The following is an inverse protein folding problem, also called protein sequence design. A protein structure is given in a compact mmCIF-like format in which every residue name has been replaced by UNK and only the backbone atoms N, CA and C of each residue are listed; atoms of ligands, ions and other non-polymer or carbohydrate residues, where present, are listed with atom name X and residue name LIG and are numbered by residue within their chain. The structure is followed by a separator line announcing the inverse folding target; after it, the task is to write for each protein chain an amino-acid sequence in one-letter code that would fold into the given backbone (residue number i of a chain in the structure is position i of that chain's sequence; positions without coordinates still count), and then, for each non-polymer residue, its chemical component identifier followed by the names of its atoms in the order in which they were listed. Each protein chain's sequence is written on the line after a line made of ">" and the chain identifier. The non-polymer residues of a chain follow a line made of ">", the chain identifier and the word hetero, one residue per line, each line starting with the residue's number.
data_IF_508605668163
#
_entry.id   IF_508605668163
#
_cell.length_a   1.000
_cell.length_b   1.000
_cell.length_c   1.000
_cell.angle_alpha   90.00
_cell.angle_beta   90.00
_cell.angle_gamma   90.00
#
_symmetry.space_group_name_H-M   'P 1'
#
loop_
_entity.id
_entity.type
_entity.pdbx_description
1 polymer ?
2 polymer ?
3 water ?
#
# COMPACT_ATOMS: atom_id res chain seq x y z
N UNK A 26 3.97 -23.01 -35.72
CA UNK A 26 3.02 -24.11 -35.86
C UNK A 26 1.55 -23.65 -35.85
N UNK A 27 0.70 -24.27 -35.04
CA UNK A 27 -0.71 -23.85 -34.84
C UNK A 27 -0.98 -23.42 -33.38
N UNK A 28 -0.16 -23.97 -32.49
CA UNK A 28 -0.05 -23.58 -31.10
C UNK A 28 0.01 -22.06 -30.96
N UNK A 29 0.73 -21.43 -31.88
CA UNK A 29 1.01 -20.01 -31.77
C UNK A 29 -0.27 -19.21 -31.87
N UNK A 30 -1.27 -19.75 -32.56
CA UNK A 30 -2.57 -19.09 -32.59
C UNK A 30 -3.32 -19.33 -31.28
N UNK A 31 -3.23 -20.53 -30.73
CA UNK A 31 -3.92 -20.82 -29.48
C UNK A 31 -3.33 -19.93 -28.40
N UNK A 32 -2.01 -19.87 -28.33
CA UNK A 32 -1.32 -19.01 -27.37
C UNK A 32 -1.68 -17.55 -27.51
N UNK A 33 -1.74 -17.08 -28.76
CA UNK A 33 -2.04 -15.69 -29.07
C UNK A 33 -3.43 -15.36 -28.55
N UNK A 34 -4.39 -16.21 -28.88
CA UNK A 34 -5.78 -16.03 -28.51
C UNK A 34 -5.88 -15.96 -27.01
N UNK A 35 -5.11 -16.78 -26.33
CA UNK A 35 -5.18 -16.81 -24.88
C UNK A 35 -4.56 -15.57 -24.23
N UNK A 36 -3.35 -15.20 -24.65
CA UNK A 36 -2.71 -14.01 -24.10
C UNK A 36 -3.60 -12.80 -24.36
N UNK A 37 -4.11 -12.73 -25.59
CA UNK A 37 -4.89 -11.60 -26.08
C UNK A 37 -6.19 -11.48 -25.30
N UNK A 38 -6.91 -12.59 -25.20
CA UNK A 38 -8.16 -12.61 -24.45
C UNK A 38 -7.98 -12.17 -22.99
N UNK A 39 -6.91 -12.63 -22.35
CA UNK A 39 -6.61 -12.27 -20.96
C UNK A 39 -6.42 -10.77 -20.85
N UNK A 40 -5.77 -10.16 -21.83
CA UNK A 40 -5.63 -8.72 -21.67
C UNK A 40 -6.98 -8.00 -21.92
N UNK A 41 -7.74 -8.43 -22.93
CA UNK A 41 -9.01 -7.79 -23.29
C UNK A 41 -10.07 -7.89 -22.19
N UNK A 42 -10.08 -9.02 -21.50
CA UNK A 42 -11.05 -9.25 -20.46
C UNK A 42 -10.55 -8.85 -19.07
N UNK A 43 -9.34 -8.29 -18.99
CA UNK A 43 -8.81 -7.79 -17.72
C UNK A 43 -8.13 -8.75 -16.76
N UNK A 44 -8.09 -10.05 -17.07
CA UNK A 44 -7.37 -11.02 -16.26
C UNK A 44 -5.88 -10.75 -16.17
N UNK A 45 -5.31 -10.27 -17.28
CA UNK A 45 -3.94 -9.81 -17.33
C UNK A 45 -4.00 -8.30 -17.44
N UNK A 46 -3.86 -7.62 -16.29
CA UNK A 46 -3.96 -6.17 -16.30
C UNK A 46 -2.68 -5.55 -16.83
N UNK A 47 -2.83 -4.55 -17.69
CA UNK A 47 -1.69 -3.94 -18.36
C UNK A 47 -1.85 -2.43 -18.37
N UNK A 48 -0.75 -1.73 -18.65
CA UNK A 48 -0.80 -0.25 -18.68
C UNK A 48 -1.47 0.15 -19.99
N UNK A 49 -1.95 1.39 -20.04
CA UNK A 49 -2.57 1.91 -21.23
C UNK A 49 -1.60 1.78 -22.42
N UNK A 50 -0.39 2.25 -22.22
CA UNK A 50 0.58 2.22 -23.30
C UNK A 50 0.77 0.82 -23.86
N UNK A 51 0.88 -0.15 -22.97
CA UNK A 51 1.07 -1.52 -23.41
C UNK A 51 -0.22 -2.01 -24.09
N UNK A 52 -1.37 -1.59 -23.56
CA UNK A 52 -2.66 -1.99 -24.12
C UNK A 52 -2.65 -1.68 -25.60
N UNK A 53 -2.28 -0.44 -25.87
CA UNK A 53 -2.14 0.06 -27.24
C UNK A 53 -1.17 -0.67 -28.14
N UNK A 54 0.03 -0.93 -27.63
CA UNK A 54 1.04 -1.73 -28.33
C UNK A 54 0.51 -3.12 -28.69
N UNK A 55 -0.14 -3.76 -27.72
CA UNK A 55 -0.87 -4.99 -27.96
C UNK A 55 -1.91 -4.79 -29.08
N UNK A 56 -2.80 -3.81 -28.91
CA UNK A 56 -3.76 -3.45 -29.98
C UNK A 56 -3.11 -3.28 -31.37
N UNK A 57 -1.89 -2.74 -31.38
CA UNK A 57 -1.14 -2.54 -32.61
C UNK A 57 -0.87 -3.87 -33.30
N UNK A 58 -0.37 -4.84 -32.53
CA UNK A 58 -0.11 -6.16 -33.07
C UNK A 58 -1.38 -6.92 -33.44
N UNK A 59 -2.47 -6.67 -32.70
CA UNK A 59 -3.80 -7.23 -32.98
C UNK A 59 -4.34 -6.66 -34.30
N UNK A 60 -4.03 -5.40 -34.56
CA UNK A 60 -4.42 -4.80 -35.84
C UNK A 60 -3.67 -5.49 -36.97
N UNK A 61 -2.37 -5.69 -36.78
CA UNK A 61 -1.55 -6.31 -37.81
C UNK A 61 -2.05 -7.72 -38.12
N UNK A 62 -2.59 -8.36 -37.09
CA UNK A 62 -3.12 -9.70 -37.19
C UNK A 62 -4.46 -9.73 -37.91
N UNK A 63 -5.34 -8.83 -37.48
CA UNK A 63 -6.69 -8.84 -37.99
C UNK A 63 -6.86 -8.09 -39.30
N UNK A 64 -5.99 -7.13 -39.60
CA UNK A 64 -6.16 -6.23 -40.75
C UNK A 64 -5.04 -6.27 -41.81
N UNK A 65 -4.01 -7.08 -41.55
CA UNK A 65 -2.77 -7.03 -42.31
C UNK A 65 -2.04 -5.72 -42.09
N UNK A 66 -0.97 -5.47 -42.87
CA UNK A 66 -0.13 -4.27 -42.82
C UNK A 66 -0.93 -2.98 -42.85
N UNK A 67 -0.50 -2.02 -42.05
CA UNK A 67 -1.20 -0.76 -41.87
C UNK A 67 -1.27 0.04 -43.16
N UNK A 68 -2.38 0.71 -43.38
CA UNK A 68 -2.58 1.57 -44.54
C UNK A 68 -3.36 2.83 -44.14
N UNK A 69 -2.69 3.97 -44.25
CA UNK A 69 -3.16 5.24 -43.68
C UNK A 69 -4.52 5.66 -44.24
N UNK A 70 -4.88 5.13 -45.39
CA UNK A 70 -6.13 5.50 -46.05
C UNK A 70 -7.31 4.63 -45.62
N UNK A 71 -7.04 3.37 -45.29
CA UNK A 71 -8.12 2.46 -44.85
C UNK A 71 -8.27 2.49 -43.35
N UNK A 72 -7.14 2.32 -42.65
CA UNK A 72 -7.09 2.21 -41.19
C UNK A 72 -7.08 3.62 -40.59
N UNK A 73 -8.27 4.20 -40.53
CA UNK A 73 -8.45 5.65 -40.46
C UNK A 73 -8.71 6.27 -39.09
N UNK A 74 -9.99 6.42 -38.74
CA UNK A 74 -10.41 7.36 -37.71
C UNK A 74 -11.33 6.67 -36.70
N UNK A 75 -12.46 6.18 -37.19
CA UNK A 75 -13.39 5.36 -36.40
C UNK A 75 -13.41 3.96 -36.96
N UNK A 76 -12.30 3.57 -37.59
CA UNK A 76 -12.16 2.28 -38.24
C UNK A 76 -12.20 1.14 -37.22
N UNK A 77 -11.54 1.34 -36.08
CA UNK A 77 -11.55 0.35 -35.00
C UNK A 77 -12.76 0.56 -34.12
N UNK A 78 -13.38 -0.53 -33.69
CA UNK A 78 -14.25 -0.49 -32.53
C UNK A 78 -13.38 -0.82 -31.30
N UNK A 79 -13.09 0.17 -30.48
CA UNK A 79 -12.09 0.01 -29.43
C UNK A 79 -12.44 -1.06 -28.38
N UNK A 80 -13.73 -1.34 -28.23
CA UNK A 80 -14.19 -2.34 -27.27
C UNK A 80 -13.74 -3.78 -27.59
N UNK A 81 -13.18 -4.00 -28.77
CA UNK A 81 -12.67 -5.32 -29.16
C UNK A 81 -11.14 -5.32 -29.22
N UNK A 82 -10.53 -4.19 -28.86
CA UNK A 82 -9.08 -3.97 -28.98
C UNK A 82 -8.38 -3.49 -27.70
N UNK A 83 -9.19 -3.01 -26.74
CA UNK A 83 -8.67 -2.62 -25.44
C UNK A 83 -9.49 -3.15 -24.26
N UNK A 84 -8.83 -3.30 -23.09
CA UNK A 84 -9.53 -3.66 -21.86
C UNK A 84 -10.58 -2.61 -21.56
N UNK A 85 -11.70 -3.00 -20.98
CA UNK A 85 -12.83 -2.09 -20.76
C UNK A 85 -12.44 -0.73 -20.14
N UNK A 86 -11.54 -0.76 -19.15
CA UNK A 86 -11.15 0.45 -18.44
C UNK A 86 -10.43 1.49 -19.31
N UNK A 87 -10.00 1.11 -20.50
CA UNK A 87 -9.24 2.01 -21.33
C UNK A 87 -9.99 2.46 -22.58
N UNK A 88 -11.20 1.96 -22.82
CA UNK A 88 -11.89 2.26 -24.08
C UNK A 88 -12.27 3.73 -24.26
N UNK A 89 -12.72 4.34 -23.17
CA UNK A 89 -13.06 5.75 -23.11
C UNK A 89 -11.85 6.66 -22.99
N UNK A 90 -10.64 6.16 -23.25
CA UNK A 90 -9.39 6.90 -23.05
C UNK A 90 -8.79 7.52 -24.32
N UNK A 91 -9.42 7.29 -25.47
CA UNK A 91 -9.05 8.00 -26.69
C UNK A 91 -7.75 7.48 -27.29
N UNK A 92 -7.66 6.17 -27.50
CA UNK A 92 -6.39 5.51 -27.84
C UNK A 92 -6.09 5.25 -29.31
N UNK A 93 -7.00 5.63 -30.19
CA UNK A 93 -6.90 5.16 -31.56
C UNK A 93 -5.53 5.52 -32.17
N UNK A 94 -5.16 6.78 -31.98
CA UNK A 94 -3.91 7.35 -32.48
C UNK A 94 -2.69 6.45 -32.29
N UNK A 95 -2.42 6.10 -31.03
CA UNK A 95 -1.23 5.30 -30.64
C UNK A 95 -1.35 3.79 -30.98
N UNK A 96 -2.58 3.30 -31.04
CA UNK A 96 -2.85 1.96 -31.58
C UNK A 96 -2.38 1.98 -33.04
N UNK A 97 -2.67 3.07 -33.70
CA UNK A 97 -2.27 3.19 -35.10
C UNK A 97 -0.79 3.41 -35.30
N UNK A 98 -0.11 4.05 -34.35
CA UNK A 98 1.35 4.14 -34.43
C UNK A 98 1.97 2.77 -34.28
N UNK A 99 1.53 2.03 -33.25
CA UNK A 99 2.00 0.67 -33.05
C UNK A 99 1.67 -0.24 -34.23
N UNK A 100 0.60 0.07 -34.96
CA UNK A 100 0.21 -0.73 -36.12
C UNK A 100 1.18 -0.39 -37.25
N UNK A 101 1.29 0.89 -37.57
CA UNK A 101 2.25 1.34 -38.58
C UNK A 101 3.61 0.68 -38.35
N UNK A 102 4.10 0.74 -37.12
CA UNK A 102 5.45 0.26 -36.79
C UNK A 102 5.71 -1.22 -37.10
N UNK A 103 4.64 -2.00 -37.31
CA UNK A 103 4.73 -3.40 -37.74
C UNK A 103 5.22 -3.55 -39.20
N UNK A 104 4.71 -2.68 -40.07
CA UNK A 104 5.03 -2.70 -41.49
C UNK A 104 4.46 -3.90 -42.19
N UNK A 105 5.29 -4.54 -43.03
CA UNK A 105 4.91 -5.73 -43.79
C UNK A 105 5.19 -7.04 -43.03
N UNK A 106 5.30 -6.95 -41.70
CA UNK A 106 5.28 -8.11 -40.85
C UNK A 106 4.05 -8.99 -41.06
N UNK A 107 4.25 -10.29 -40.86
CA UNK A 107 3.22 -11.25 -41.17
C UNK A 107 2.40 -11.50 -39.92
N UNK A 108 1.18 -11.97 -40.16
CA UNK A 108 0.33 -12.47 -39.10
C UNK A 108 1.20 -13.31 -38.17
N UNK A 109 1.68 -14.44 -38.70
CA UNK A 109 2.37 -15.45 -37.91
C UNK A 109 3.32 -14.84 -36.87
N UNK A 110 4.18 -13.93 -37.31
CA UNK A 110 5.18 -13.37 -36.39
C UNK A 110 4.62 -12.18 -35.59
N UNK A 111 3.67 -11.44 -36.15
CA UNK A 111 2.99 -10.39 -35.38
C UNK A 111 2.40 -11.04 -34.14
N UNK A 112 1.75 -12.17 -34.36
CA UNK A 112 1.20 -12.99 -33.30
C UNK A 112 2.27 -13.37 -32.27
N UNK A 113 3.47 -13.68 -32.75
CA UNK A 113 4.56 -14.06 -31.85
C UNK A 113 5.12 -12.87 -31.03
N UNK A 114 5.10 -11.66 -31.60
CA UNK A 114 5.67 -10.51 -30.88
C UNK A 114 4.72 -10.05 -29.76
N UNK A 115 3.42 -10.24 -29.99
CA UNK A 115 2.36 -10.07 -28.99
C UNK A 115 2.63 -11.01 -27.82
N UNK A 116 2.75 -12.30 -28.14
CA UNK A 116 2.95 -13.33 -27.12
C UNK A 116 4.26 -13.09 -26.36
N UNK A 117 5.30 -12.68 -27.08
CA UNK A 117 6.55 -12.22 -26.47
C UNK A 117 6.38 -10.98 -25.60
N UNK A 118 5.52 -10.07 -26.00
CA UNK A 118 5.44 -8.80 -25.32
C UNK A 118 4.74 -9.09 -24.00
N UNK A 119 3.62 -9.81 -24.07
CA UNK A 119 2.88 -10.28 -22.90
C UNK A 119 3.81 -10.98 -21.93
N UNK A 120 4.53 -11.98 -22.42
CA UNK A 120 5.47 -12.72 -21.61
C UNK A 120 6.48 -11.77 -20.99
N UNK A 121 6.81 -10.69 -21.69
CA UNK A 121 7.82 -9.77 -21.20
C UNK A 121 7.43 -8.97 -19.94
N UNK A 122 6.16 -8.93 -19.54
CA UNK A 122 5.70 -8.00 -18.49
C UNK A 122 5.67 -8.70 -17.14
N UNK A 123 6.01 -7.97 -16.08
CA UNK A 123 6.08 -8.59 -14.74
C UNK A 123 4.71 -9.08 -14.25
N UNK A 124 3.64 -8.43 -14.68
CA UNK A 124 2.23 -8.87 -14.51
C UNK A 124 1.75 -10.18 -15.18
N UNK A 125 2.56 -10.74 -16.09
CA UNK A 125 2.18 -11.90 -16.88
C UNK A 125 2.03 -13.12 -16.00
N UNK A 126 0.89 -13.80 -16.10
CA UNK A 126 0.62 -14.99 -15.27
C UNK A 126 0.75 -14.73 -13.78
N UNK A 127 0.17 -13.61 -13.36
CA UNK A 127 -0.03 -13.32 -11.94
C UNK A 127 -1.51 -13.30 -11.64
N UNK A 128 -1.90 -13.91 -10.52
CA UNK A 128 -3.29 -13.83 -10.06
C UNK A 128 -3.41 -12.56 -9.26
N UNK A 129 -4.43 -11.76 -9.58
CA UNK A 129 -4.58 -10.42 -9.03
C UNK A 129 -5.92 -10.28 -8.31
N UNK A 130 -5.88 -9.51 -7.21
CA UNK A 130 -7.03 -9.15 -6.40
C UNK A 130 -7.07 -7.62 -6.16
N UNK A 131 -8.25 -7.04 -6.32
CA UNK A 131 -8.43 -5.62 -6.07
C UNK A 131 -8.75 -5.46 -4.59
N UNK A 132 -7.80 -4.89 -3.86
CA UNK A 132 -7.89 -4.68 -2.44
C UNK A 132 -7.77 -3.16 -2.12
N UNK A 133 -7.67 -2.86 -0.84
CA UNK A 133 -7.52 -1.47 -0.44
C UNK A 133 -6.48 -1.41 0.62
N UNK A 134 -5.59 -0.43 0.51
CA UNK A 134 -4.48 -0.31 1.43
C UNK A 134 -4.79 0.95 2.19
N UNK A 135 -4.36 1.03 3.43
CA UNK A 135 -4.38 2.31 4.12
C UNK A 135 -3.06 2.99 3.82
N UNK A 136 -3.11 4.24 3.38
CA UNK A 136 -1.84 4.95 3.16
C UNK A 136 -1.07 5.12 4.47
N UNK A 137 0.25 4.94 4.38
CA UNK A 137 1.13 5.10 5.51
C UNK A 137 1.06 6.53 6.04
N UNK A 138 0.80 6.70 7.32
CA UNK A 138 0.84 8.05 7.89
C UNK A 138 -0.44 8.81 7.61
N UNK A 139 -1.44 8.18 6.99
CA UNK A 139 -2.68 8.90 6.65
C UNK A 139 -3.90 7.98 6.86
N UNK A 140 -5.00 8.54 7.35
CA UNK A 140 -6.27 7.80 7.38
C UNK A 140 -7.04 7.83 6.07
N UNK A 141 -6.55 7.07 5.10
CA UNK A 141 -7.08 7.12 3.76
C UNK A 141 -6.74 5.78 3.13
N UNK A 142 -7.75 5.17 2.54
CA UNK A 142 -7.60 3.89 1.84
C UNK A 142 -7.43 4.18 0.38
N UNK A 143 -6.46 3.52 -0.24
CA UNK A 143 -6.27 3.55 -1.70
C UNK A 143 -6.53 2.17 -2.31
N UNK A 144 -7.19 2.13 -3.47
CA UNK A 144 -7.30 0.84 -4.17
C UNK A 144 -5.96 0.31 -4.64
N UNK A 145 -5.83 -1.01 -4.73
CA UNK A 145 -4.56 -1.60 -5.04
C UNK A 145 -4.76 -3.00 -5.60
N UNK A 146 -3.98 -3.30 -6.62
CA UNK A 146 -3.89 -4.64 -7.20
C UNK A 146 -2.79 -5.38 -6.44
N UNK A 147 -3.16 -6.53 -5.86
CA UNK A 147 -2.24 -7.37 -5.10
C UNK A 147 -2.10 -8.65 -5.92
N UNK A 148 -0.88 -9.01 -6.26
CA UNK A 148 -0.66 -10.11 -7.16
C UNK A 148 0.18 -11.17 -6.51
N UNK A 149 -0.16 -12.41 -6.86
CA UNK A 149 0.43 -13.59 -6.24
C UNK A 149 0.92 -14.52 -7.34
N UNK A 150 2.21 -14.82 -7.29
CA UNK A 150 2.77 -15.86 -8.15
C UNK A 150 3.50 -16.89 -7.33
N UNK A 151 3.77 -18.00 -8.01
CA UNK A 151 4.86 -18.90 -7.73
C UNK A 151 5.93 -18.29 -6.85
N UNK A 152 6.45 -17.14 -7.27
CA UNK A 152 7.73 -16.65 -6.75
C UNK A 152 7.56 -15.53 -5.74
N UNK A 153 6.52 -14.72 -5.89
CA UNK A 153 6.47 -13.51 -5.11
C UNK A 153 5.04 -13.11 -4.83
N UNK A 154 4.91 -12.13 -3.95
CA UNK A 154 3.73 -11.29 -3.83
C UNK A 154 4.07 -9.88 -4.34
N UNK A 155 3.15 -9.24 -5.06
CA UNK A 155 3.47 -7.90 -5.55
C UNK A 155 2.35 -6.89 -5.44
N UNK A 156 2.70 -5.65 -5.06
CA UNK A 156 1.82 -4.50 -5.04
C UNK A 156 1.90 -3.80 -6.37
N UNK A 157 0.75 -3.58 -6.99
CA UNK A 157 0.67 -2.94 -8.31
C UNK A 157 -0.35 -1.80 -8.34
N UNK A 158 0.03 -0.71 -9.01
CA UNK A 158 -0.84 0.44 -9.11
C UNK A 158 -2.10 0.11 -9.93
N UNK A 159 -3.29 0.46 -9.41
CA UNK A 159 -4.59 0.18 -10.06
C UNK A 159 -4.69 0.83 -11.45
N UNK A 160 -4.06 2.00 -11.63
CA UNK A 160 -4.13 2.74 -12.88
C UNK A 160 -2.97 2.43 -13.87
N UNK A 161 -1.73 2.64 -13.41
CA UNK A 161 -0.54 2.55 -14.26
C UNK A 161 -0.06 1.12 -14.46
N UNK A 162 -0.50 0.24 -13.58
CA UNK A 162 -0.06 -1.15 -13.53
C UNK A 162 1.43 -1.27 -13.26
N UNK A 163 2.04 -0.21 -12.74
CA UNK A 163 3.41 -0.29 -12.25
C UNK A 163 3.53 -1.26 -11.11
N UNK A 164 4.58 -2.08 -11.11
CA UNK A 164 4.91 -2.92 -9.97
C UNK A 164 5.65 -2.00 -8.99
N UNK A 165 4.94 -1.53 -7.98
CA UNK A 165 5.56 -0.64 -7.00
C UNK A 165 6.30 -1.35 -5.86
N UNK A 166 6.04 -2.64 -5.62
CA UNK A 166 6.83 -3.40 -4.66
C UNK A 166 6.58 -4.91 -4.81
N UNK A 167 7.61 -5.71 -4.56
CA UNK A 167 7.52 -7.17 -4.63
C UNK A 167 8.12 -7.77 -3.39
N UNK A 168 7.51 -8.85 -2.91
CA UNK A 168 8.19 -9.68 -1.93
C UNK A 168 8.28 -11.13 -2.37
N UNK A 169 9.47 -11.69 -2.29
CA UNK A 169 9.65 -13.12 -2.39
C UNK A 169 8.79 -13.86 -1.37
N UNK A 170 8.22 -14.98 -1.80
CA UNK A 170 7.47 -15.85 -0.91
C UNK A 170 8.35 -16.33 0.24
N UNK A 171 9.65 -16.44 -0.02
CA UNK A 171 10.59 -16.93 0.97
C UNK A 171 10.76 -15.94 2.13
N UNK A 172 10.43 -14.67 1.92
CA UNK A 172 10.45 -13.69 3.02
C UNK A 172 9.14 -13.59 3.79
N UNK A 173 8.13 -14.37 3.40
CA UNK A 173 6.86 -14.34 4.11
C UNK A 173 6.85 -15.46 5.17
N UNK A 174 6.63 -15.07 6.42
CA UNK A 174 6.78 -15.96 7.56
C UNK A 174 5.44 -16.44 8.07
N UNK A 175 4.48 -15.51 8.12
CA UNK A 175 3.13 -15.80 8.56
C UNK A 175 2.14 -14.91 7.81
N UNK A 176 0.88 -15.32 7.86
CA UNK A 176 -0.21 -14.59 7.24
C UNK A 176 -1.52 -15.01 7.86
N UNK A 177 -2.52 -14.17 7.70
CA UNK A 177 -3.82 -14.47 8.24
C UNK A 177 -4.88 -13.75 7.42
N UNK A 178 -5.92 -14.50 7.07
CA UNK A 178 -7.08 -13.92 6.47
C UNK A 178 -8.20 -13.78 7.50
N UNK A 179 -9.02 -12.78 7.27
CA UNK A 179 -10.31 -12.66 7.93
C UNK A 179 -11.34 -12.41 6.82
N UNK A 180 -12.60 -12.32 7.21
CA UNK A 180 -13.63 -11.98 6.23
C UNK A 180 -13.51 -10.56 5.68
N UNK A 181 -12.64 -9.75 6.24
CA UNK A 181 -12.51 -8.36 5.81
C UNK A 181 -11.08 -7.95 5.45
N UNK A 182 -10.12 -8.82 5.67
CA UNK A 182 -8.77 -8.40 5.48
C UNK A 182 -7.86 -9.56 5.19
N UNK A 183 -6.63 -9.19 4.81
CA UNK A 183 -5.56 -10.14 4.69
C UNK A 183 -4.29 -9.51 5.18
N UNK A 184 -3.42 -10.27 5.81
CA UNK A 184 -2.28 -9.63 6.45
C UNK A 184 -1.12 -10.52 6.30
N UNK A 185 0.00 -9.92 5.93
CA UNK A 185 1.30 -10.57 5.87
C UNK A 185 2.30 -10.11 6.95
N UNK A 186 3.12 -11.06 7.40
CA UNK A 186 4.18 -10.80 8.36
C UNK A 186 5.41 -11.37 7.75
N UNK A 187 6.34 -10.48 7.37
CA UNK A 187 7.61 -10.82 6.74
C UNK A 187 8.74 -11.03 7.73
N UNK A 188 8.41 -11.04 9.02
CA UNK A 188 9.40 -11.21 10.07
C UNK A 188 10.46 -10.14 10.05
N UNK A 189 11.69 -10.57 10.34
CA UNK A 189 12.86 -9.72 10.21
C UNK A 189 13.31 -9.75 8.75
N UNK A 190 12.45 -9.29 7.87
CA UNK A 190 12.85 -8.85 6.54
C UNK A 190 12.51 -7.38 6.42
N UNK A 191 11.38 -6.99 7.01
CA UNK A 191 11.05 -5.59 7.10
C UNK A 191 10.28 -5.39 8.38
N UNK A 192 10.14 -4.12 8.76
CA UNK A 192 9.37 -3.67 9.92
C UNK A 192 7.94 -3.36 9.47
N UNK A 193 6.97 -3.89 10.20
CA UNK A 193 5.57 -3.65 9.88
C UNK A 193 4.97 -4.78 9.05
N UNK A 194 3.79 -5.21 9.47
CA UNK A 194 2.96 -6.11 8.66
C UNK A 194 2.42 -5.33 7.48
N UNK A 195 2.16 -6.03 6.38
CA UNK A 195 1.36 -5.48 5.29
C UNK A 195 -0.02 -6.06 5.37
N UNK A 196 -1.00 -5.17 5.31
CA UNK A 196 -2.36 -5.53 5.55
C UNK A 196 -3.31 -4.76 4.62
N UNK A 197 -4.30 -5.46 4.03
CA UNK A 197 -5.23 -4.88 3.07
C UNK A 197 -6.65 -5.23 3.41
N UNK A 198 -7.62 -4.40 3.04
CA UNK A 198 -9.02 -4.76 3.19
C UNK A 198 -9.47 -5.45 1.90
N UNK A 199 -10.14 -6.59 2.06
CA UNK A 199 -10.56 -7.44 0.93
C UNK A 199 -11.56 -8.41 1.50
N UNK A 200 -12.49 -8.84 0.65
CA UNK A 200 -13.41 -9.95 0.94
C UNK A 200 -12.90 -11.25 0.37
N UNK A 201 -11.63 -11.26 -0.09
CA UNK A 201 -11.06 -12.42 -0.75
C UNK A 201 -9.83 -12.92 -0.03
N UNK A 202 -9.72 -12.55 1.24
CA UNK A 202 -8.54 -12.97 2.02
C UNK A 202 -8.32 -14.47 2.03
N UNK A 203 -9.42 -15.23 2.16
CA UNK A 203 -9.28 -16.70 2.17
C UNK A 203 -8.63 -17.25 0.89
N UNK A 204 -9.10 -16.77 -0.24
CA UNK A 204 -8.55 -17.24 -1.51
C UNK A 204 -7.10 -16.82 -1.62
N UNK A 205 -6.82 -15.60 -1.16
CA UNK A 205 -5.50 -15.07 -1.31
C UNK A 205 -4.58 -15.95 -0.51
N UNK A 206 -5.05 -16.29 0.68
CA UNK A 206 -4.25 -17.09 1.60
C UNK A 206 -4.05 -18.51 1.08
N UNK A 207 -5.08 -19.08 0.49
CA UNK A 207 -4.95 -20.45 -0.02
C UNK A 207 -3.93 -20.46 -1.13
N UNK A 208 -3.99 -19.49 -2.03
CA UNK A 208 -2.98 -19.33 -3.10
C UNK A 208 -1.57 -19.34 -2.52
N UNK A 209 -1.30 -18.37 -1.65
CA UNK A 209 0.02 -18.30 -1.03
C UNK A 209 0.36 -19.55 -0.23
N UNK A 210 -0.55 -20.08 0.58
CA UNK A 210 -0.24 -21.27 1.37
C UNK A 210 0.15 -22.43 0.46
N UNK A 211 -0.52 -22.52 -0.68
CA UNK A 211 -0.26 -23.60 -1.65
C UNK A 211 1.16 -23.46 -2.13
N UNK A 212 1.47 -22.28 -2.67
CA UNK A 212 2.76 -22.06 -3.27
C UNK A 212 3.90 -22.33 -2.31
N UNK A 213 3.76 -21.98 -1.03
CA UNK A 213 4.84 -22.12 -0.05
C UNK A 213 5.03 -23.57 0.43
N UNK A 214 3.94 -24.32 0.43
CA UNK A 214 3.99 -25.75 0.71
C UNK A 214 4.82 -26.39 -0.40
N UNK A 215 4.47 -26.05 -1.64
CA UNK A 215 5.15 -26.51 -2.86
C UNK A 215 6.66 -26.25 -2.88
N UNK A 216 7.13 -25.13 -2.33
CA UNK A 216 8.57 -24.86 -2.26
C UNK A 216 9.32 -25.81 -1.31
N UNK A 217 8.67 -26.90 -0.90
CA UNK A 217 9.27 -27.98 -0.11
C UNK A 217 9.02 -29.36 -0.72
N UNK B 24 28.13 10.59 16.38
CA UNK B 24 26.82 10.05 15.93
C UNK B 24 25.75 10.83 16.73
N UNK B 25 25.78 12.17 16.65
CA UNK B 25 25.12 13.06 17.61
C UNK B 25 23.60 13.14 17.45
N UNK B 26 22.86 12.64 18.44
CA UNK B 26 21.40 12.57 18.38
C UNK B 26 20.88 11.42 17.52
N UNK B 27 21.82 10.75 16.85
CA UNK B 27 21.49 9.79 15.82
C UNK B 27 21.15 8.44 16.44
N UNK B 28 21.79 8.11 17.55
CA UNK B 28 21.51 6.87 18.24
C UNK B 28 20.14 6.97 18.89
N UNK B 29 19.77 8.17 19.30
CA UNK B 29 18.48 8.36 19.93
C UNK B 29 17.43 8.14 18.86
N UNK B 30 17.71 8.62 17.66
CA UNK B 30 16.80 8.40 16.53
C UNK B 30 16.59 6.91 16.23
N UNK B 31 17.67 6.18 16.06
CA UNK B 31 17.63 4.74 15.86
C UNK B 31 16.74 4.08 16.90
N UNK B 32 17.02 4.29 18.19
CA UNK B 32 16.23 3.68 19.28
C UNK B 32 14.78 4.13 19.22
N UNK B 33 14.58 5.42 18.96
CA UNK B 33 13.23 5.94 18.93
C UNK B 33 12.48 5.22 17.85
N UNK B 34 13.13 5.05 16.70
CA UNK B 34 12.48 4.50 15.53
C UNK B 34 12.17 3.03 15.79
N UNK B 35 13.08 2.33 16.45
CA UNK B 35 12.87 0.93 16.73
C UNK B 35 11.67 0.78 17.66
N UNK B 36 11.47 1.74 18.53
CA UNK B 36 10.43 1.59 19.55
C UNK B 36 9.07 1.86 18.91
N UNK B 37 9.04 2.74 17.92
CA UNK B 37 7.80 3.05 17.23
C UNK B 37 7.46 1.86 16.35
N UNK B 38 8.44 1.27 15.71
CA UNK B 38 8.22 0.05 14.93
C UNK B 38 7.58 -1.05 15.78
N UNK B 39 8.02 -1.12 17.02
CA UNK B 39 7.50 -2.10 17.98
C UNK B 39 6.07 -1.77 18.42
N UNK B 40 5.79 -0.49 18.68
CA UNK B 40 4.43 -0.07 19.01
C UNK B 40 3.49 -0.44 17.88
N UNK B 41 3.94 -0.27 16.64
CA UNK B 41 3.12 -0.49 15.47
C UNK B 41 2.80 -2.01 15.30
N UNK B 42 3.73 -2.89 15.64
CA UNK B 42 3.43 -4.33 15.60
C UNK B 42 2.37 -4.68 16.66
N UNK B 43 2.45 -4.10 17.85
CA UNK B 43 1.41 -4.33 18.84
C UNK B 43 0.07 -3.85 18.32
N UNK B 44 0.07 -2.77 17.54
CA UNK B 44 -1.18 -2.22 16.99
C UNK B 44 -1.75 -3.08 15.87
N UNK B 45 -0.87 -3.72 15.14
CA UNK B 45 -1.29 -4.60 14.05
C UNK B 45 -1.83 -5.90 14.65
N UNK B 46 -1.20 -6.41 15.69
CA UNK B 46 -1.75 -7.56 16.43
C UNK B 46 -3.13 -7.28 16.98
N UNK B 47 -3.28 -6.15 17.64
CA UNK B 47 -4.61 -5.79 18.14
C UNK B 47 -5.60 -5.75 16.98
N UNK B 48 -5.22 -5.19 15.84
CA UNK B 48 -6.17 -5.03 14.74
C UNK B 48 -6.53 -6.41 14.17
N UNK B 49 -5.50 -7.22 14.04
CA UNK B 49 -5.69 -8.58 13.54
C UNK B 49 -6.61 -9.33 14.48
N UNK B 50 -6.30 -9.23 15.75
CA UNK B 50 -7.16 -9.92 16.72
C UNK B 50 -8.55 -9.33 16.57
N UNK B 51 -8.64 -8.00 16.53
CA UNK B 51 -9.92 -7.29 16.51
C UNK B 51 -10.78 -7.66 15.31
N UNK B 52 -10.16 -7.65 14.13
CA UNK B 52 -10.85 -7.87 12.85
C UNK B 52 -11.53 -9.24 12.83
N UNK B 53 -11.00 -10.17 13.61
CA UNK B 53 -11.59 -11.50 13.77
C UNK B 53 -12.26 -11.68 15.11
N UNK B 54 -12.71 -10.58 15.70
CA UNK B 54 -13.51 -10.63 16.92
C UNK B 54 -12.92 -11.50 18.05
N UNK B 55 -11.60 -11.41 18.25
CA UNK B 55 -10.91 -12.12 19.30
C UNK B 55 -10.01 -11.24 20.15
N UNK B 56 -10.26 -9.92 20.11
CA UNK B 56 -9.63 -8.98 21.05
C UNK B 56 -10.38 -8.95 22.39
N UNK B 57 -9.93 -9.81 23.32
CA UNK B 57 -10.48 -9.89 24.67
C UNK B 57 -10.44 -8.53 25.37
N UNK B 58 -11.58 -8.10 25.95
CA UNK B 58 -11.62 -6.82 26.68
C UNK B 58 -10.68 -6.88 27.84
N UNK B 59 -9.92 -5.81 28.02
CA UNK B 59 -8.92 -5.76 29.05
C UNK B 59 -9.56 -5.37 30.38
N UNK B 60 -9.25 -6.18 31.39
CA UNK B 60 -9.75 -5.97 32.73
C UNK B 60 -8.66 -5.35 33.61
N UNK B 61 -9.07 -4.95 34.81
CA UNK B 61 -8.21 -4.31 35.79
C UNK B 61 -8.21 -2.79 35.67
N UNK B 62 -8.81 -2.26 34.60
CA UNK B 62 -8.69 -0.84 34.32
C UNK B 62 -9.95 -0.28 33.67
N UNK B 63 -10.28 0.96 34.03
CA UNK B 63 -11.53 1.58 33.59
C UNK B 63 -11.40 2.19 32.21
N UNK B 64 -12.52 2.33 31.51
CA UNK B 64 -12.52 3.06 30.25
C UNK B 64 -12.11 4.52 30.42
N UNK B 65 -12.56 5.11 31.53
CA UNK B 65 -12.14 6.46 31.85
C UNK B 65 -10.65 6.62 31.91
N UNK B 66 -10.01 5.77 32.67
CA UNK B 66 -8.57 5.88 32.84
C UNK B 66 -7.84 5.54 31.54
N UNK B 67 -8.43 4.77 30.65
CA UNK B 67 -7.72 4.43 29.43
C UNK B 67 -7.78 5.61 28.47
N UNK B 68 -8.96 6.19 28.39
CA UNK B 68 -9.16 7.33 27.53
C UNK B 68 -8.36 8.52 28.05
N UNK B 69 -8.30 8.64 29.36
CA UNK B 69 -7.43 9.64 29.96
C UNK B 69 -5.96 9.38 29.59
N UNK B 70 -5.52 8.13 29.70
CA UNK B 70 -4.18 7.82 29.27
C UNK B 70 -3.99 8.24 27.80
N UNK B 71 -4.96 7.94 26.95
CA UNK B 71 -4.80 8.13 25.49
C UNK B 71 -4.81 9.61 25.13
N UNK B 72 -5.79 10.34 25.65
CA UNK B 72 -5.84 11.79 25.44
C UNK B 72 -4.53 12.46 25.86
N UNK B 73 -4.04 12.13 27.03
CA UNK B 73 -2.81 12.73 27.55
C UNK B 73 -1.64 12.51 26.62
N UNK B 74 -1.40 11.25 26.29
CA UNK B 74 -0.26 10.91 25.50
C UNK B 74 -0.33 11.61 24.12
N UNK B 75 -1.52 11.66 23.54
CA UNK B 75 -1.70 12.32 22.26
C UNK B 75 -1.35 13.84 22.40
N UNK B 76 -1.85 14.46 23.45
CA UNK B 76 -1.61 15.90 23.63
C UNK B 76 -0.14 16.18 23.77
N UNK B 77 0.57 15.33 24.49
CA UNK B 77 1.99 15.54 24.70
C UNK B 77 2.79 15.28 23.44
N UNK B 78 2.45 14.23 22.69
CA UNK B 78 3.04 13.99 21.37
C UNK B 78 2.81 15.24 20.49
N UNK B 79 1.59 15.75 20.46
CA UNK B 79 1.25 16.91 19.65
C UNK B 79 2.12 18.10 20.06
N UNK B 80 2.32 18.32 21.35
CA UNK B 80 3.06 19.50 21.82
C UNK B 80 4.53 19.36 21.48
N UNK B 81 4.95 18.13 21.23
CA UNK B 81 6.32 17.83 20.93
C UNK B 81 6.71 17.89 19.42
N UNK B 82 5.74 18.01 18.53
CA UNK B 82 6.06 17.91 17.11
C UNK B 82 6.96 19.05 16.57
N UNK B 83 6.51 20.29 16.74
CA UNK B 83 7.27 21.49 16.29
C UNK B 83 8.62 21.65 16.98
N UNK B 84 8.66 21.48 18.29
CA UNK B 84 9.96 21.53 18.95
C UNK B 84 10.90 20.48 18.39
N UNK B 85 10.41 19.26 18.13
CA UNK B 85 11.25 18.23 17.53
C UNK B 85 11.71 18.71 16.15
N UNK B 86 10.76 19.07 15.30
CA UNK B 86 11.08 19.57 13.97
C UNK B 86 12.12 20.70 14.02
N UNK B 87 11.90 21.67 14.89
CA UNK B 87 12.79 22.83 14.99
C UNK B 87 14.19 22.41 15.43
N UNK B 88 14.28 21.57 16.45
CA UNK B 88 15.58 21.02 16.82
C UNK B 88 16.33 20.32 15.68
N UNK B 89 15.61 19.65 14.78
CA UNK B 89 16.24 18.96 13.64
C UNK B 89 16.87 19.92 12.63
N UNK B 90 16.37 21.15 12.56
CA UNK B 90 16.84 22.12 11.57
C UNK B 90 18.12 22.80 12.04
N UNK B 91 18.49 22.60 13.31
CA UNK B 91 19.59 23.33 13.91
C UNK B 91 20.44 22.55 14.92
N UNK B 92 19.81 22.05 15.99
CA UNK B 92 20.52 21.63 17.19
C UNK B 92 20.60 20.12 17.46
N UNK B 93 21.60 19.46 16.90
CA UNK B 93 21.77 18.01 17.03
C UNK B 93 21.58 17.42 18.44
N UNK B 94 22.13 18.10 19.44
CA UNK B 94 22.05 17.66 20.83
C UNK B 94 20.59 17.58 21.25
N UNK B 95 19.90 18.66 20.97
CA UNK B 95 18.52 18.81 21.35
C UNK B 95 17.59 17.81 20.64
N UNK B 96 17.90 17.55 19.37
CA UNK B 96 17.12 16.58 18.58
C UNK B 96 17.07 15.22 19.28
N UNK B 97 18.22 14.74 19.75
CA UNK B 97 18.36 13.46 20.44
C UNK B 97 17.47 13.37 21.67
N UNK B 98 17.32 14.48 22.38
CA UNK B 98 16.45 14.50 23.55
C UNK B 98 14.98 14.57 23.15
N UNK B 99 14.65 15.31 22.09
CA UNK B 99 13.25 15.44 21.70
C UNK B 99 12.63 14.18 21.03
N UNK B 100 13.45 13.41 20.34
CA UNK B 100 12.94 12.21 19.72
C UNK B 100 12.68 11.14 20.78
N UNK B 101 13.59 11.01 21.74
CA UNK B 101 13.38 10.05 22.82
C UNK B 101 12.16 10.44 23.67
N UNK B 102 11.98 11.74 23.82
CA UNK B 102 10.78 12.23 24.44
C UNK B 102 9.55 11.78 23.67
N UNK B 103 9.54 12.06 22.38
CA UNK B 103 8.43 11.75 21.53
C UNK B 103 8.13 10.22 21.54
N UNK B 104 9.17 9.41 21.56
CA UNK B 104 9.06 7.96 21.60
C UNK B 104 8.50 7.43 22.94
N UNK B 105 9.01 7.89 24.07
CA UNK B 105 8.44 7.49 25.36
C UNK B 105 6.91 7.58 25.34
N UNK B 106 6.34 8.58 24.67
CA UNK B 106 4.91 8.74 24.76
C UNK B 106 4.16 7.64 24.00
N UNK B 107 4.83 6.98 23.06
CA UNK B 107 4.14 6.04 22.19
C UNK B 107 3.84 4.69 22.82
N UNK B 108 4.68 4.26 23.76
CA UNK B 108 4.49 3.00 24.48
C UNK B 108 3.21 3.06 25.30
N UNK B 109 3.03 4.11 26.10
CA UNK B 109 1.80 4.19 26.84
C UNK B 109 0.58 4.42 25.98
N UNK B 110 0.71 5.25 24.95
CA UNK B 110 -0.41 5.44 24.03
C UNK B 110 -0.90 4.14 23.41
N UNK B 111 0.03 3.30 23.03
CA UNK B 111 -0.27 2.07 22.31
C UNK B 111 -0.96 1.11 23.25
N UNK B 112 -0.44 1.01 24.46
CA UNK B 112 -1.08 0.18 25.47
C UNK B 112 -2.47 0.67 25.75
N UNK B 113 -2.60 1.96 26.02
CA UNK B 113 -3.92 2.53 26.26
C UNK B 113 -4.86 2.28 25.10
N UNK B 114 -4.41 2.53 23.87
CA UNK B 114 -5.28 2.41 22.69
C UNK B 114 -5.78 0.96 22.51
N UNK B 115 -4.93 -0.01 22.81
CA UNK B 115 -5.34 -1.41 22.66
C UNK B 115 -6.32 -1.76 23.76
N UNK B 116 -6.11 -1.22 24.95
CA UNK B 116 -7.07 -1.50 26.01
C UNK B 116 -8.38 -0.86 25.68
N UNK B 117 -8.36 0.43 25.33
CA UNK B 117 -9.61 1.15 25.01
C UNK B 117 -10.39 0.47 23.93
N UNK B 118 -9.69 0.14 22.85
CA UNK B 118 -10.34 -0.54 21.75
C UNK B 118 -10.96 -1.84 22.24
N UNK B 119 -10.25 -2.59 23.07
CA UNK B 119 -10.77 -3.84 23.54
C UNK B 119 -12.05 -3.70 24.36
N UNK B 120 -12.23 -2.55 24.98
CA UNK B 120 -13.42 -2.29 25.79
C UNK B 120 -14.49 -1.55 24.99
N UNK B 121 -14.21 -1.18 23.75
CA UNK B 121 -15.21 -0.57 22.85
C UNK B 121 -16.19 -1.62 22.32
N UNK B 122 -17.50 -1.31 22.29
CA UNK B 122 -18.46 -2.33 21.90
C UNK B 122 -18.65 -2.38 20.39
N UNK B 123 -18.76 -1.22 19.76
CA UNK B 123 -19.01 -1.14 18.33
C UNK B 123 -17.70 -1.50 17.61
N UNK B 124 -17.73 -2.55 16.80
CA UNK B 124 -16.53 -3.03 16.13
C UNK B 124 -15.89 -1.97 15.22
N UNK B 125 -16.66 -1.28 14.37
CA UNK B 125 -16.14 -0.13 13.61
C UNK B 125 -15.43 0.92 14.44
N UNK B 126 -15.90 1.17 15.64
CA UNK B 126 -15.32 2.19 16.49
C UNK B 126 -14.04 1.62 17.12
N UNK B 127 -14.06 0.33 17.39
CA UNK B 127 -12.91 -0.35 17.94
C UNK B 127 -11.80 -0.30 16.90
N UNK B 128 -12.12 -0.61 15.65
CA UNK B 128 -11.18 -0.57 14.53
C UNK B 128 -10.69 0.85 14.26
N UNK B 129 -11.57 1.83 14.31
CA UNK B 129 -11.16 3.22 14.08
C UNK B 129 -10.11 3.71 15.08
N UNK B 130 -10.30 3.40 16.36
CA UNK B 130 -9.28 3.69 17.39
C UNK B 130 -7.93 3.07 17.07
N UNK B 131 -7.95 1.82 16.66
CA UNK B 131 -6.71 1.13 16.37
C UNK B 131 -6.02 1.72 15.10
N UNK B 132 -6.81 1.91 14.05
CA UNK B 132 -6.34 2.37 12.76
C UNK B 132 -5.76 3.78 12.88
N UNK B 133 -6.49 4.65 13.56
CA UNK B 133 -6.06 6.04 13.73
C UNK B 133 -4.87 6.15 14.65
N UNK B 134 -4.72 5.22 15.59
CA UNK B 134 -3.56 5.22 16.45
C UNK B 134 -2.39 4.73 15.62
N UNK B 135 -2.60 3.69 14.83
CA UNK B 135 -1.61 3.27 13.84
C UNK B 135 -1.15 4.43 12.94
N UNK B 136 -2.09 5.18 12.37
CA UNK B 136 -1.76 6.26 11.50
C UNK B 136 -0.87 7.27 12.17
N UNK B 137 -1.19 7.62 13.41
CA UNK B 137 -0.37 8.55 14.19
C UNK B 137 1.03 8.03 14.43
N UNK B 138 1.17 6.76 14.79
CA UNK B 138 2.50 6.15 14.93
C UNK B 138 3.26 6.14 13.61
N UNK B 139 2.54 5.89 12.53
CA UNK B 139 3.18 5.88 11.22
C UNK B 139 3.76 7.26 10.83
N UNK B 140 2.97 8.28 11.13
CA UNK B 140 3.37 9.67 10.86
C UNK B 140 4.53 10.08 11.74
N UNK B 141 4.54 9.60 12.97
CA UNK B 141 5.62 9.82 13.90
C UNK B 141 6.86 9.21 13.33
N UNK B 142 6.72 8.00 12.80
CA UNK B 142 7.84 7.31 12.21
C UNK B 142 8.48 8.11 11.10
N UNK B 143 7.62 8.62 10.23
CA UNK B 143 8.13 9.41 9.11
C UNK B 143 8.79 10.72 9.58
N UNK B 144 8.24 11.32 10.61
CA UNK B 144 8.80 12.53 11.18
C UNK B 144 10.20 12.14 11.62
N UNK B 145 10.32 11.01 12.31
CA UNK B 145 11.61 10.57 12.84
C UNK B 145 12.65 10.30 11.77
N UNK B 146 12.23 9.67 10.69
CA UNK B 146 13.15 9.46 9.57
C UNK B 146 13.71 10.75 8.94
N UNK B 147 12.80 11.68 8.67
CA UNK B 147 13.16 12.90 8.04
C UNK B 147 13.93 13.77 9.05
N UNK B 148 13.58 13.72 10.33
CA UNK B 148 14.29 14.49 11.34
C UNK B 148 15.66 13.91 11.54
N UNK B 149 15.81 12.60 11.42
CA UNK B 149 17.13 12.00 11.64
C UNK B 149 18.06 12.31 10.48
N UNK B 150 17.50 12.32 9.28
CA UNK B 150 18.26 12.69 8.11
C UNK B 150 18.74 14.16 8.30
N UNK B 151 17.85 15.07 8.66
CA UNK B 151 18.23 16.48 8.91
C UNK B 151 19.39 16.58 9.91
N UNK B 152 19.38 15.72 10.94
CA UNK B 152 20.37 15.73 12.01
C UNK B 152 20.30 17.11 12.65
N UNK B 153 21.35 17.53 13.36
CA UNK B 153 21.44 18.93 13.74
C UNK B 153 21.67 19.79 12.51
N UNK B 154 22.61 19.35 11.69
CA UNK B 154 23.13 20.08 10.54
C UNK B 154 22.12 20.93 9.76
N UNK B 155 22.19 22.27 9.88
CA UNK B 155 21.30 23.16 9.12
C UNK B 155 21.56 23.22 7.62
N UNK B 156 22.73 22.77 7.19
CA UNK B 156 23.06 22.72 5.78
C UNK B 156 22.33 21.60 5.03
N UNK B 157 21.42 20.90 5.69
CA UNK B 157 20.50 20.02 4.97
C UNK B 157 19.84 20.68 3.75
N UNK B 158 19.51 19.83 2.78
CA UNK B 158 18.99 20.26 1.50
C UNK B 158 17.57 20.76 1.70
N UNK B 159 17.04 21.45 0.69
CA UNK B 159 15.66 21.90 0.71
C UNK B 159 14.71 20.72 0.49
N UNK B 160 15.22 19.62 -0.07
CA UNK B 160 14.46 18.37 -0.17
C UNK B 160 14.24 17.80 1.23
N UNK B 161 15.20 18.03 2.13
CA UNK B 161 15.06 17.60 3.51
C UNK B 161 14.12 18.52 4.23
N UNK B 162 14.21 19.81 3.90
CA UNK B 162 13.33 20.84 4.44
C UNK B 162 11.89 20.59 4.06
N UNK B 163 11.62 20.34 2.79
CA UNK B 163 10.25 20.11 2.34
C UNK B 163 9.70 18.80 2.92
N UNK B 164 10.53 17.77 3.08
CA UNK B 164 10.10 16.46 3.56
C UNK B 164 9.73 16.59 5.05
N UNK B 165 10.47 17.41 5.78
CA UNK B 165 10.24 17.52 7.20
C UNK B 165 8.95 18.27 7.46
N UNK B 166 8.79 19.39 6.77
CA UNK B 166 7.56 20.15 6.88
C UNK B 166 6.35 19.27 6.52
N UNK B 167 6.46 18.42 5.50
CA UNK B 167 5.38 17.50 5.16
C UNK B 167 5.11 16.51 6.27
N UNK B 168 6.17 15.99 6.87
CA UNK B 168 6.04 15.00 7.92
C UNK B 168 5.33 15.66 9.08
N UNK B 169 5.72 16.88 9.40
CA UNK B 169 5.04 17.65 10.42
C UNK B 169 3.56 17.83 10.10
N UNK B 170 3.27 18.28 8.91
CA UNK B 170 1.86 18.44 8.52
C UNK B 170 1.06 17.13 8.59
N UNK B 171 1.70 16.01 8.26
CA UNK B 171 1.05 14.70 8.31
C UNK B 171 0.76 14.30 9.76
N UNK B 172 1.70 14.49 10.68
CA UNK B 172 1.46 14.19 12.07
C UNK B 172 0.35 15.05 12.65
N UNK B 173 0.30 16.33 12.28
CA UNK B 173 -0.72 17.25 12.77
C UNK B 173 -2.10 16.80 12.36
N UNK B 174 -2.26 16.37 11.11
CA UNK B 174 -3.55 15.88 10.67
C UNK B 174 -3.87 14.56 11.37
N UNK B 175 -2.86 13.76 11.73
CA UNK B 175 -3.10 12.46 12.39
C UNK B 175 -3.64 12.69 13.80
N UNK B 176 -3.07 13.70 14.46
CA UNK B 176 -3.46 14.10 15.77
C UNK B 176 -4.88 14.62 15.69
N UNK B 177 -5.16 15.47 14.71
CA UNK B 177 -6.52 15.97 14.55
C UNK B 177 -7.48 14.77 14.47
N UNK B 178 -7.23 13.81 13.58
CA UNK B 178 -8.18 12.72 13.32
C UNK B 178 -8.41 11.89 14.57
N UNK B 179 -7.32 11.47 15.20
CA UNK B 179 -7.42 10.59 16.40
C UNK B 179 -8.16 11.30 17.52
N UNK B 180 -7.87 12.58 17.67
CA UNK B 180 -8.52 13.37 18.69
C UNK B 180 -10.04 13.35 18.52
N UNK B 181 -10.50 13.76 17.35
CA UNK B 181 -11.93 13.66 17.09
C UNK B 181 -12.43 12.25 17.42
N UNK B 182 -11.78 11.21 16.92
CA UNK B 182 -12.24 9.85 17.13
C UNK B 182 -12.25 9.49 18.61
N UNK B 183 -11.32 10.06 19.34
CA UNK B 183 -11.33 9.98 20.80
C UNK B 183 -12.56 10.54 21.46
N UNK B 184 -12.96 11.74 21.04
CA UNK B 184 -14.19 12.30 21.55
C UNK B 184 -15.43 11.47 21.31
N UNK B 185 -15.62 11.05 20.06
CA UNK B 185 -16.74 10.18 19.68
C UNK B 185 -16.81 8.92 20.53
N UNK B 186 -15.67 8.24 20.71
CA UNK B 186 -15.64 6.97 21.43
C UNK B 186 -15.97 7.25 22.90
N UNK B 187 -15.32 8.30 23.43
CA UNK B 187 -15.60 8.81 24.76
C UNK B 187 -17.09 8.97 24.95
N UNK B 188 -17.77 9.65 24.03
CA UNK B 188 -19.21 9.90 24.16
C UNK B 188 -20.08 8.62 24.18
N UNK B 189 -19.67 7.64 23.37
CA UNK B 189 -20.38 6.35 23.29
C UNK B 189 -20.22 5.62 24.63
N UNK B 190 -19.04 5.75 25.23
CA UNK B 190 -18.76 5.03 26.47
C UNK B 190 -19.09 5.82 27.72
N UNK B 191 -19.74 6.98 27.58
CA UNK B 191 -20.01 7.85 28.75
C UNK B 191 -18.78 8.31 29.51
N UNK B 192 -17.59 8.07 28.96
CA UNK B 192 -16.36 8.55 29.55
C UNK B 192 -16.39 10.08 29.49
N UNK B 193 -16.05 10.67 30.64
CA UNK B 193 -16.08 12.11 30.88
C UNK B 193 -14.69 12.57 31.32
#
# INVERSE_FOLDING_TARGET
>A
MHHHHHHSSGVDLGTENLYFQSSRDPVQLNLLYVQARDDILNGSHPVSFDKACEFAGFQCQIQFGPHNEQKHKAGFLDLKDFLPKEYVKQKGERKIFQAHKNCGQMSEIEAKVRYVKLARSLKTYGVSFFLVKEKMKGKNKLVPRLLGITKECVMRVDEKTKEVIQEWSLTNIKRWAASPKSFTLDFGDYQDGYYSVQTTEGEQIAQLIAGYIDIILKKKKS
>B
MHHHHHHSSGVDLGTENLYFQSKAPGQLECETAIAALNSCLRDLDQASLAAVSQQLAPREGISQEALHTQMLTAVQEISHLIEPLASAARAEASQLGHKVSQMAQYFEPLTLAAVGAASKTLSHPQQMALLDQTKTLAESALQLLYTAKEAGGNPKQAAHTQEALEEAVQMMTEAVEDLTTTLNEAASAAGVVGGMVDSITQAINQLDEGPMGDPE
#
